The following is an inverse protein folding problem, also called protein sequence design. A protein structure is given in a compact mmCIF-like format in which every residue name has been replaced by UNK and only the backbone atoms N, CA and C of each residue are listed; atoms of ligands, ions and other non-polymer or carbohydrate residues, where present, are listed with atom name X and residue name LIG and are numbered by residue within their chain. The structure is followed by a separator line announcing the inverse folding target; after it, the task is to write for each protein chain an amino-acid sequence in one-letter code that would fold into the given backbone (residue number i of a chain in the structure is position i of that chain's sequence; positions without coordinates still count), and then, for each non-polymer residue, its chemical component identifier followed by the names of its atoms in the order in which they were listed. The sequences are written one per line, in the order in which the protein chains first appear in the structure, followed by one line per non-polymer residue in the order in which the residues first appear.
data_IF_620022507380
#
_entry.id   IF_620022507380
#
_cell.length_a   1.000
_cell.length_b   1.000
_cell.length_c   1.000
_cell.angle_alpha   90.00
_cell.angle_beta   90.00
_cell.angle_gamma   90.00
#
_symmetry.space_group_name_H-M   'P 1'
#
loop_
_entity.id
_entity.type
_entity.pdbx_description
1 polymer ?
#
# COMPACT_ATOMS: atom_id res chain seq x y z
N UNK A 1 14.69 8.19 -9.28
CA UNK A 1 14.88 7.55 -10.50
C UNK A 1 14.24 8.20 -11.56
N UNK A 2 12.67 8.43 -11.36
CA UNK A 2 12.03 9.70 -12.39
C UNK A 2 12.64 11.05 -12.80
N UNK A 3 13.22 11.66 -11.24
CA UNK A 3 13.76 12.63 -12.09
C UNK A 3 14.99 12.80 -12.33
N UNK A 4 15.74 11.44 -12.74
CA UNK A 4 17.26 11.41 -13.39
C UNK A 4 16.99 11.35 -14.69
N UNK A 5 15.56 10.98 -15.25
CA UNK A 5 15.11 10.54 -16.35
C UNK A 5 14.28 11.73 -16.75
N UNK A 6 13.51 12.40 -16.07
CA UNK A 6 12.59 13.69 -16.73
C UNK A 6 13.37 14.58 -16.07
N UNK A 7 14.67 15.22 -16.46
CA UNK A 7 15.10 16.21 -15.76
C UNK A 7 14.47 17.51 -15.64
N UNK A 8 13.68 18.13 -16.84
CA UNK A 8 12.61 19.10 -16.74
C UNK A 8 11.63 19.21 -15.74
N UNK A 9 11.86 18.48 -15.12
CA UNK A 9 10.54 17.89 -14.10
C UNK A 9 10.88 17.42 -12.61
N UNK A 10 12.33 17.79 -12.71
CA UNK A 10 12.90 17.55 -11.21
C UNK A 10 12.57 18.33 -10.06
N UNK A 11 12.32 19.34 -10.19
CA UNK A 11 11.59 20.13 -8.77
C UNK A 11 10.41 19.74 -8.38
N UNK A 12 9.52 19.14 -9.47
CA UNK A 12 8.20 18.74 -9.12
C UNK A 12 8.09 17.43 -8.84
N UNK A 13 8.74 16.93 -9.45
CA UNK A 13 8.95 15.49 -8.76
C UNK A 13 9.66 15.23 -7.22
N UNK A 14 10.92 16.20 -7.01
CA UNK A 14 11.83 15.70 -5.68
C UNK A 14 10.25 16.69 -4.80
N UNK A 15 9.58 17.65 -4.84
CA UNK A 15 8.48 18.04 -4.07
C UNK A 15 6.98 16.56 -4.08
N UNK A 16 6.81 16.14 -5.00
CA UNK A 16 5.87 14.63 -4.55
C UNK A 16 7.14 13.41 -3.77
N UNK A 17 8.01 13.43 -3.94
CA UNK A 17 8.79 12.86 -3.26
C UNK A 17 8.75 13.04 -1.80
N UNK A 18 9.00 14.30 -1.21
CA UNK A 18 8.87 14.60 -0.39
C UNK A 18 7.76 14.77 0.79
N UNK A 19 6.29 14.43 0.11
CA UNK A 19 5.57 14.45 0.41
C UNK A 19 4.73 12.71 0.63
N UNK A 20 5.94 12.10 0.03
CA UNK A 20 5.48 10.45 0.26
C UNK A 20 5.57 9.98 1.98
N UNK A 21 4.55 9.55 2.33
CA UNK A 21 4.61 9.18 3.71
C UNK A 21 4.32 7.17 3.75
N UNK A 22 5.15 6.63 3.95
CA UNK A 22 5.13 5.27 3.89
C UNK A 22 4.24 4.85 5.45
N UNK A 23 2.88 4.03 5.38
CA UNK A 23 1.91 3.74 6.09
C UNK A 23 3.09 2.25 7.31
N UNK A 24 3.66 1.66 6.32
CA UNK A 24 4.78 0.50 6.61
C UNK A 24 5.30 1.00 7.73
N UNK A 25 6.18 2.12 7.87
CA UNK A 25 7.09 2.47 8.81
C UNK A 25 6.04 2.77 10.18
N UNK A 26 4.86 2.90 10.40
CA UNK A 26 4.99 3.63 11.06
C UNK A 26 4.16 2.49 12.33
N UNK A 27 3.95 1.06 11.26
CA UNK A 27 3.23 0.06 11.80
C UNK A 27 4.43 -1.01 12.37
N UNK A 28 5.53 -1.09 11.25
CA UNK A 28 7.10 -1.82 11.79
C UNK A 28 7.69 -1.19 12.71
N UNK A 29 7.57 0.16 12.48
CA UNK A 29 8.82 0.75 13.39
C UNK A 29 9.78 1.39 12.41
N UNK A 30 10.59 2.80 12.31
CA UNK A 30 11.33 3.13 11.80
C UNK A 30 12.15 4.40 12.75
N UNK A 31 13.24 4.20 12.88
CA UNK A 31 14.29 4.92 13.20
C UNK A 31 13.70 6.29 13.30
N UNK A 32 13.52 6.86 11.86
CA UNK A 32 13.60 8.39 11.45
C UNK A 32 12.47 8.65 12.45
N UNK A 33 11.02 8.15 12.71
CA UNK A 33 9.52 8.35 13.39
C UNK A 33 9.33 8.13 14.69
N UNK A 34 10.50 6.93 15.01
CA UNK A 34 10.96 6.52 16.62
C UNK A 34 12.50 6.29 17.30
N UNK A 35 13.12 7.32 17.15
CA UNK A 35 14.61 7.37 17.65
C UNK A 35 15.04 7.47 18.85
N UNK A 36 14.02 7.17 19.58
CA UNK A 36 14.33 6.67 20.91
C UNK A 36 13.97 4.88 21.57
N UNK A 37 13.37 4.37 20.01
CA UNK A 37 13.47 2.92 20.34
C UNK A 37 14.77 2.23 20.34
N UNK A 38 14.69 1.45 20.97
CA UNK A 38 16.08 0.28 21.28
C UNK A 38 16.57 -0.25 20.22
N UNK A 39 17.85 0.38 19.76
CA UNK A 39 18.71 -0.36 18.76
C UNK A 39 18.96 -2.39 18.67
N UNK A 40 18.50 -2.57 19.79
CA UNK A 40 19.38 -3.75 19.90
C UNK A 40 17.77 -4.97 19.58
N UNK A 41 16.75 -4.32 19.49
CA UNK A 41 15.86 -5.35 19.33
C UNK A 41 14.46 -4.69 18.05
N UNK A 42 14.09 -5.68 17.22
CA UNK A 42 13.37 -4.71 16.27
C UNK A 42 11.94 -4.47 17.40
N UNK A 43 11.60 -3.48 17.34
CA UNK A 43 10.30 -2.79 17.78
C UNK A 43 9.58 -2.67 17.19
N UNK A 44 8.38 -3.10 16.76
CA UNK A 44 7.26 -3.56 16.29
C UNK A 44 6.70 -2.35 17.15
N UNK A 45 5.77 -1.20 16.39
CA UNK A 45 5.18 -0.39 16.65
C UNK A 45 3.88 -1.18 16.72
N UNK A 46 3.31 -1.74 16.04
CA UNK A 46 1.80 -2.66 16.08
C UNK A 46 2.39 -4.05 15.82
N UNK A 47 1.91 -4.86 16.69
CA UNK A 47 1.61 -6.03 16.35
C UNK A 47 -0.10 -6.66 16.43
N UNK A 48 0.33 -7.65 15.50
CA UNK A 48 -1.28 -8.54 15.50
C UNK A 48 -1.13 -10.02 15.33
N UNK A 49 -1.34 -11.09 15.89
CA UNK A 49 -1.12 -12.52 15.08
C UNK A 49 -1.69 -13.02 14.04
N UNK A 50 -2.59 -12.00 13.79
CA UNK A 50 -3.33 -12.11 12.37
C UNK A 50 -2.48 -12.19 11.63
N UNK A 51 -1.36 -10.94 11.75
CA UNK A 51 -0.24 -10.58 10.58
C UNK A 51 0.99 -11.77 10.32
N UNK A 52 0.75 -12.93 11.38
CA UNK A 52 1.54 -13.49 11.20
C UNK A 52 3.42 -13.02 10.43
N UNK A 53 3.50 -12.23 11.42
CA UNK A 53 4.81 -11.40 11.11
C UNK A 53 5.13 -10.48 9.91
N UNK A 54 4.26 -10.85 8.99
CA UNK A 54 4.07 -9.65 7.77
C UNK A 54 3.14 -8.49 7.63
N UNK A 55 4.23 -7.75 7.08
CA UNK A 55 3.41 -6.18 7.38
C UNK A 55 2.51 -5.85 5.81
N UNK A 56 2.68 -7.09 4.96
CA UNK A 56 2.12 -6.58 3.69
C UNK A 56 0.55 -5.63 3.80
N UNK A 57 0.30 -5.02 3.27
CA UNK A 57 -1.16 -4.54 2.83
C UNK A 57 -2.62 -5.24 3.07
N UNK A 58 -2.38 -6.40 2.54
CA UNK A 58 -2.99 -8.18 2.70
C UNK A 58 -3.25 -8.49 4.05
N UNK A 59 -2.19 -8.61 4.86
CA UNK A 59 -2.60 -8.82 5.77
C UNK A 59 -3.00 -7.67 7.29
N UNK A 60 -2.63 -6.36 6.43
CA UNK A 60 -2.97 -5.54 7.40
C UNK A 60 -4.62 -4.91 7.38
N UNK A 61 -4.70 -5.15 6.14
CA UNK A 61 -6.06 -4.29 5.85
C UNK A 61 -7.54 -5.06 6.77
N UNK A 62 -6.92 -6.34 6.77
CA UNK A 62 -8.64 -7.39 7.00
C UNK A 62 -8.26 -6.83 8.87
N UNK A 63 -7.23 -5.93 10.01
CA UNK A 63 -7.32 -5.75 11.06
C UNK A 63 -8.27 -4.56 11.07
N UNK A 64 -8.12 -3.79 10.19
CA UNK A 64 -8.86 -2.18 10.10
C UNK A 64 -10.08 -2.31 9.55
N UNK A 65 -10.82 -3.21 8.59
CA UNK A 65 -11.74 -3.17 7.86
C UNK A 65 -12.28 -4.69 7.22
N UNK A 66 -13.50 -4.51 6.49
CA UNK A 66 -13.93 -5.85 5.95
C UNK A 66 -13.76 -5.91 4.29
N UNK A 67 -13.02 -4.95 4.04
CA UNK A 67 -12.20 -4.95 2.59
C UNK A 67 -11.57 -6.26 2.36
N UNK A 68 -11.40 -6.83 1.41
CA UNK A 68 -10.78 -7.95 0.89
C UNK A 68 -10.86 -7.81 -0.84
N UNK A 69 -9.63 -8.63 -1.26
CA UNK A 69 -9.18 -8.65 -2.71
C UNK A 69 -9.95 -10.04 -3.34
N UNK A 70 -10.06 -10.65 -2.33
CA UNK A 70 -10.49 -12.27 -2.64
C UNK A 70 -11.75 -12.31 -4.18
N UNK A 71 -12.57 -11.19 -3.94
CA UNK A 71 -13.73 -10.84 -5.10
C UNK A 71 -12.84 -10.17 -6.03
N UNK A 72 -12.10 -9.61 -6.23
CA UNK A 72 -11.34 -9.32 -7.51
C UNK A 72 -10.71 -10.00 -8.34
N UNK A 73 -10.94 -9.66 -10.00
CA UNK A 73 -10.43 -10.74 -10.72
C UNK A 73 -9.21 -10.77 -11.00
N UNK A 74 -8.73 -9.68 -10.44
CA UNK A 74 -6.89 -9.35 -10.45
C UNK A 74 -7.16 -9.48 -8.62
N UNK A 75 -6.17 -10.25 -8.12
CA UNK A 75 -6.05 -10.54 -7.02
C UNK A 75 -4.67 -9.90 -6.25
N UNK A 76 -3.70 -9.62 -6.67
CA UNK A 76 -2.38 -9.32 -6.52
C UNK A 76 -1.54 -8.52 -7.40
N UNK A 77 -0.58 -8.17 -7.02
CA UNK A 77 0.57 -7.16 -7.68
C UNK A 77 1.27 -7.80 -9.14
N UNK A 78 1.51 -9.24 -9.05
CA UNK A 78 1.59 -10.05 -9.64
C UNK A 78 0.80 -10.40 -10.95
N UNK A 79 -0.76 -10.73 -10.70
CA UNK A 79 -1.12 -10.45 -11.66
C UNK A 79 -1.72 -9.71 -11.94
N UNK A 80 -1.87 -8.08 -11.44
CA UNK A 80 -1.77 -7.05 -12.09
C UNK A 80 -0.96 -6.96 -13.07
N UNK A 81 0.46 -7.12 -13.28
CA UNK A 81 1.61 -6.80 -14.01
C UNK A 81 1.60 -8.25 -15.22
N UNK A 82 1.16 -9.13 -15.14
CA UNK A 82 0.98 -10.14 -16.19
C UNK A 82 -0.40 -9.47 -16.63
N UNK A 83 -1.22 -9.22 -16.15
CA UNK A 83 -2.66 -8.71 -16.90
C UNK A 83 -1.79 -7.76 -17.78
N UNK A 84 -1.49 -6.50 -17.38
CA UNK A 84 -1.36 -5.24 -18.23
C UNK A 84 -0.36 -5.46 -19.23
N UNK A 85 0.78 -6.59 -18.94
CA UNK A 85 1.57 -7.11 -20.46
C UNK A 85 0.86 -7.57 -21.11
N UNK A 86 -0.19 -8.10 -20.98
CA UNK A 86 -1.17 -9.12 -21.79
C UNK A 86 -1.80 -7.87 -22.75
N UNK A 87 -2.65 -6.61 -22.31
CA UNK A 87 -3.35 -5.99 -22.82
C UNK A 87 -3.26 -5.89 -24.24
N UNK A 88 -1.80 -5.77 -24.93
CA UNK A 88 -1.56 -5.66 -26.27
C UNK A 88 -2.16 -6.47 -27.31
N UNK A 89 -2.40 -7.95 -26.68
CA UNK A 89 -2.36 -9.14 -27.48
C UNK A 89 -3.72 -9.48 -27.40
N UNK A 90 -4.84 -8.45 -26.90
CA UNK A 90 -6.14 -9.16 -26.43
C UNK A 90 -7.25 -8.46 -27.42
N UNK A 91 -8.03 -9.17 -27.73
CA UNK A 91 -8.98 -8.85 -28.57
C UNK A 91 -9.89 -7.59 -27.22
N UNK A 92 -10.39 -6.68 -28.02
CA UNK A 92 -11.71 -5.54 -27.89
C UNK A 92 -12.20 -5.61 -26.86
N UNK A 93 -12.51 -7.00 -26.78
CA UNK A 93 -13.96 -7.34 -25.65
C UNK A 93 -13.18 -7.67 -24.50
N UNK A 94 -11.84 -8.41 -24.57
CA UNK A 94 -10.99 -8.85 -23.63
C UNK A 94 -10.07 -7.95 -22.84
N UNK A 95 -9.81 -7.02 -24.10
CA UNK A 95 -9.52 -5.76 -23.16
C UNK A 95 -9.70 -4.81 -22.48
N UNK A 96 -11.22 -4.33 -23.01
CA UNK A 96 -11.75 -3.79 -22.01
C UNK A 96 -12.31 -4.38 -20.50
N UNK A 97 -12.49 -5.93 -20.73
CA UNK A 97 -12.91 -6.48 -19.36
C UNK A 97 -11.70 -6.68 -18.45
N UNK A 98 -10.37 -7.02 -19.19
CA UNK A 98 -9.06 -7.00 -18.03
C UNK A 98 -8.52 -5.44 -17.47
N UNK A 99 -8.75 -4.45 -18.49
CA UNK A 99 -8.58 -2.76 -18.32
C UNK A 99 -9.13 -2.36 -16.86
N UNK A 100 -10.87 -3.11 -17.35
CA UNK A 100 -11.38 -2.58 -16.01
C UNK A 100 -11.53 -3.12 -15.00
N UNK A 101 -11.09 -4.14 -14.80
CA UNK A 101 -10.44 -5.56 -13.60
C UNK A 101 -8.95 -4.86 -12.95
N UNK A 102 -8.46 -4.15 -13.35
CA UNK A 102 -6.72 -3.77 -13.18
C UNK A 102 -7.30 -1.89 -12.70
N UNK A 103 -8.25 -1.21 -13.23
CA UNK A 103 -8.29 -0.25 -12.36
C UNK A 103 -9.56 -0.31 -11.48
N UNK A 104 -10.08 -1.16 -11.30
CA UNK A 104 -10.75 -1.93 -10.02
C UNK A 104 -9.89 -2.44 -9.07
N UNK A 105 -8.68 -3.02 -8.85
CA UNK A 105 -7.21 -3.75 -8.38
C UNK A 105 -6.76 -2.74 -8.16
N UNK A 106 -6.33 -1.20 -8.73
CA UNK A 106 -5.78 -0.33 -8.29
C UNK A 106 -6.63 0.58 -7.44
N UNK A 107 -7.84 1.04 -7.76
CA UNK A 107 -8.72 1.70 -7.00
C UNK A 107 -8.97 0.72 -5.82
N UNK A 108 -8.91 -0.42 -5.32
CA UNK A 108 -8.85 -1.26 -4.02
C UNK A 108 -7.65 -0.73 -2.89
N UNK A 109 -6.27 -1.17 -3.69
CA UNK A 109 -5.20 -0.51 -2.93
C UNK A 109 -5.02 0.57 -2.78
N UNK A 110 -5.53 2.01 -3.64
CA UNK A 110 -5.67 3.34 -3.07
C UNK A 110 -6.28 3.73 -2.01
N UNK A 111 -7.87 2.33 -1.87
CA UNK A 111 -8.73 2.58 -0.81
C UNK A 111 -8.13 2.31 0.64
N UNK A 112 -7.66 0.86 0.12
CA UNK A 112 -7.18 0.26 1.08
C UNK A 112 -5.98 0.65 2.70
N UNK A 113 -5.59 2.04 1.23
CA UNK A 113 -4.47 2.46 2.34
C UNK A 113 -5.19 3.54 3.37
N UNK A 114 -6.19 4.53 2.82
CA UNK A 114 -7.04 5.43 3.34
C UNK A 114 -7.48 4.57 4.81
N UNK A 115 -7.90 3.04 4.34
CA UNK A 115 -8.56 2.88 5.57
C UNK A 115 -7.91 1.84 6.43
N UNK A 116 -6.77 1.45 6.21
CA UNK A 116 -5.64 1.57 7.43
C UNK A 116 -4.70 2.68 7.99
N UNK A 117 -4.81 3.98 7.35
CA UNK A 117 -4.43 5.02 8.29
C UNK A 117 -5.46 5.91 9.24
N UNK A 118 -7.01 5.67 8.73
CA UNK A 118 -8.28 5.68 9.36
C UNK A 118 -7.81 4.82 10.67
N UNK A 119 -7.97 3.68 9.85
CA UNK A 119 -7.90 2.52 11.79
C UNK A 119 -6.48 2.78 12.27
N UNK A 120 -5.68 2.97 12.03
CA UNK A 120 -4.42 3.33 13.05
C UNK A 120 -5.05 5.02 13.65
N UNK A 121 -5.40 5.51 13.14
CA UNK A 121 -5.59 7.11 13.99
C UNK A 121 -6.91 6.92 14.95
N UNK A 122 -7.78 5.91 14.58
CA UNK A 122 -8.79 5.12 15.96
C UNK A 122 -8.17 5.07 16.77
N UNK A 123 -7.41 3.60 16.61
CA UNK A 123 -6.40 3.18 17.77
C UNK A 123 -5.94 3.88 18.67
N UNK A 124 -5.07 4.90 18.12
CA UNK A 124 -4.17 5.70 18.60
C UNK A 124 -5.14 6.75 19.89
N UNK A 125 -6.61 7.32 19.45
CA UNK A 125 -7.25 8.00 19.98
C UNK A 125 -7.61 7.27 21.09
N UNK A 126 -8.30 5.87 21.18
CA UNK A 126 -8.42 5.14 21.99
C UNK A 126 -7.43 4.74 23.35
N UNK A 127 -6.31 5.04 22.45
CA UNK A 127 -5.33 5.03 23.87
C UNK A 127 -4.63 5.85 24.79
N UNK A 128 -5.55 7.43 24.18
CA UNK A 128 -5.28 8.71 25.14
C UNK A 128 -5.94 8.87 26.19
N UNK A 129 -6.61 7.86 26.83
CA UNK A 129 -8.01 7.82 27.67
C UNK A 129 -7.53 6.98 28.41
#
# INVERSE_FOLDING_TARGET
ELSFIFKDKKDQLDKINDHIFDLLEVLRGSKELFPNTSRDKPSFTYYNNLMHGSFSIKKVLPLFTNLTYTNLDVKNGTEAILTYGMLPFLTTKEYQEKYVALRIYCRQDTWAMVEILKGIREQMKNKVT
#
